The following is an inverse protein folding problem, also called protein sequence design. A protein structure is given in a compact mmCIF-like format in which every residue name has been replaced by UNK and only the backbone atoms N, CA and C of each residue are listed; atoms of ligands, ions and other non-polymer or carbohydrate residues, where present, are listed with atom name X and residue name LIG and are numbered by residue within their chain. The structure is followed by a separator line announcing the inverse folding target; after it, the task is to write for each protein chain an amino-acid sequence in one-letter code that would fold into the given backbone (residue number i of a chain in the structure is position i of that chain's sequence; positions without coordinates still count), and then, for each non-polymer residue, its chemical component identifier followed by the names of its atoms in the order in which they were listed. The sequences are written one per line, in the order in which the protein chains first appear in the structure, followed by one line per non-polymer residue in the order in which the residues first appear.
data_IF_025326420545
#
_entry.id   IF_025326420545
#
_cell.length_a   1.000
_cell.length_b   1.000
_cell.length_c   1.000
_cell.angle_alpha   90.00
_cell.angle_beta   90.00
_cell.angle_gamma   90.00
#
_symmetry.space_group_name_H-M   'P 1'
#
loop_
_entity.id
_entity.type
_entity.pdbx_description
1 polymer ?
#
# COMPACT_ATOMS: atom_id res chain seq x y z
N UNK A 1 -0.88 -24.84 -20.10
CA UNK A 1 -0.47 -24.73 -18.82
C UNK A 1 -1.24 -24.25 -18.33
N UNK A 2 -1.97 -23.66 -17.39
CA UNK A 2 -2.29 -22.43 -16.85
C UNK A 2 -1.29 -21.42 -16.14
N UNK A 3 -1.12 -20.42 -16.55
CA UNK A 3 0.19 -19.61 -15.76
C UNK A 3 -0.50 -19.46 -14.63
N UNK A 4 0.43 -20.25 -13.49
CA UNK A 4 0.02 -20.03 -12.03
C UNK A 4 0.36 -18.69 -11.74
N UNK A 5 0.84 -18.06 -12.09
CA UNK A 5 1.60 -16.48 -11.83
C UNK A 5 0.61 -15.67 -11.67
N UNK A 6 -0.61 -16.07 -12.43
CA UNK A 6 -2.18 -15.13 -12.89
C UNK A 6 -2.91 -15.64 -11.48
N UNK A 7 -3.14 -16.99 -10.87
CA UNK A 7 -3.68 -16.62 -9.92
C UNK A 7 -3.50 -15.92 -8.43
N UNK A 8 -4.65 -15.22 -7.99
CA UNK A 8 -4.69 -14.46 -6.87
C UNK A 8 -3.77 -14.80 -5.85
N UNK A 9 -3.26 -14.20 -4.82
CA UNK A 9 -2.80 -14.94 -3.24
C UNK A 9 -3.86 -15.61 -2.71
N UNK A 10 -4.59 -14.96 -3.20
CA UNK A 10 -5.58 -16.60 -1.88
C UNK A 10 -6.10 -17.39 -2.41
N UNK A 11 -5.70 -17.58 -3.99
CA UNK A 11 -6.17 -18.59 -4.49
C UNK A 11 -5.15 -19.61 -5.20
N UNK A 12 -3.97 -18.56 -4.84
CA UNK A 12 -2.60 -19.69 -4.82
C UNK A 12 -2.56 -20.16 -3.57
N UNK A 13 -2.29 -19.39 -2.45
CA UNK A 13 -2.56 -19.81 -1.34
C UNK A 13 -3.54 -20.94 -0.23
N UNK A 14 -4.76 -20.87 -1.45
CA UNK A 14 -5.70 -22.31 -1.04
C UNK A 14 -5.14 -23.59 -2.06
N UNK A 15 -5.08 -23.24 -3.47
CA UNK A 15 -4.47 -24.23 -3.90
C UNK A 15 -3.20 -25.21 -3.28
N UNK A 16 -2.40 -24.24 -2.88
CA UNK A 16 -0.74 -24.44 -2.28
C UNK A 16 -1.61 -25.58 -0.80
N UNK A 17 -2.11 -25.16 0.06
CA UNK A 17 -2.34 -25.54 0.88
C UNK A 17 -3.24 -27.03 0.59
N UNK A 18 -4.24 -27.20 -0.78
CA UNK A 18 -5.04 -28.65 -0.97
C UNK A 18 -4.04 -29.08 -1.85
N UNK A 19 -3.04 -28.74 -2.26
CA UNK A 19 -1.79 -29.68 -2.53
C UNK A 19 -2.05 -29.81 -4.17
N UNK A 20 -3.20 -29.14 -4.97
CA UNK A 20 -3.51 -29.13 -6.07
C UNK A 20 -2.37 -28.64 -6.70
N UNK A 21 -1.45 -27.26 -6.29
CA UNK A 21 -0.69 -27.20 -7.07
C UNK A 21 0.74 -27.04 -5.90
N UNK A 22 2.18 -26.85 -6.49
CA UNK A 22 3.68 -27.23 -5.92
C UNK A 22 3.92 -25.53 -5.50
N UNK A 23 4.34 -25.54 -4.62
CA UNK A 23 4.87 -24.35 -4.38
C UNK A 23 6.32 -23.64 -5.30
N UNK A 24 7.25 -24.72 -5.68
CA UNK A 24 8.10 -24.99 -6.79
C UNK A 24 7.37 -24.42 -8.20
N UNK A 25 6.36 -24.70 -8.55
CA UNK A 25 6.13 -24.72 -9.95
C UNK A 25 5.39 -23.23 -9.76
N UNK A 26 4.03 -22.79 -8.66
CA UNK A 26 4.37 -21.12 -8.93
C UNK A 26 5.28 -20.70 -8.58
N UNK A 27 6.08 -20.92 -7.59
CA UNK A 27 7.49 -19.72 -7.86
C UNK A 27 8.44 -19.72 -9.24
N UNK A 28 8.04 -21.11 -10.28
CA UNK A 28 9.01 -20.80 -11.12
C UNK A 28 7.94 -19.93 -12.06
N UNK A 29 7.09 -19.90 -12.27
CA UNK A 29 6.04 -19.29 -13.29
C UNK A 29 6.41 -17.96 -12.40
N UNK A 30 6.27 -17.39 -11.76
CA UNK A 30 6.28 -15.79 -10.97
C UNK A 30 8.13 -15.45 -11.54
N UNK A 31 8.60 -16.37 -11.79
CA UNK A 31 10.07 -16.34 -11.95
C UNK A 31 10.75 -16.17 -14.06
N UNK A 32 9.78 -16.65 -14.52
CA UNK A 32 9.44 -16.69 -15.73
C UNK A 32 8.40 -15.23 -16.24
N UNK A 33 7.60 -15.15 -15.15
CA UNK A 33 6.95 -13.43 -15.66
C UNK A 33 7.91 -12.43 -15.71
N UNK A 34 8.94 -12.48 -14.77
CA UNK A 34 9.73 -11.67 -14.34
C UNK A 34 11.16 -11.81 -15.17
N UNK A 35 11.31 -13.14 -15.77
CA UNK A 35 12.51 -12.90 -16.96
C UNK A 35 11.72 -12.12 -17.98
N UNK A 36 10.34 -12.49 -18.40
CA UNK A 36 9.78 -11.64 -19.61
C UNK A 36 9.65 -10.33 -19.42
N UNK A 37 9.72 -9.27 -18.33
CA UNK A 37 8.91 -8.05 -18.07
C UNK A 37 10.03 -7.28 -17.53
N UNK A 38 10.33 -7.71 -16.15
CA UNK A 38 11.75 -6.74 -15.50
C UNK A 38 12.66 -5.84 -16.43
N UNK A 39 13.03 -6.03 -17.97
CA UNK A 39 14.22 -5.36 -18.58
C UNK A 39 13.20 -4.46 -18.60
N UNK A 40 11.73 -4.09 -18.80
CA UNK A 40 10.92 -2.75 -19.03
C UNK A 40 10.13 -2.44 -17.56
N UNK A 41 9.76 -2.97 -17.18
CA UNK A 41 9.24 -2.64 -15.87
C UNK A 41 9.97 -1.72 -14.47
N UNK A 42 11.48 -2.47 -14.58
CA UNK A 42 12.39 -2.12 -12.98
C UNK A 42 11.45 -2.51 -11.93
N UNK A 43 10.52 -3.49 -11.77
CA UNK A 43 10.33 -3.45 -10.10
C UNK A 43 11.32 -4.26 -9.10
N UNK A 44 12.04 -4.83 -9.69
CA UNK A 44 13.24 -5.42 -8.75
C UNK A 44 14.56 -4.62 -8.10
N UNK A 45 15.13 -4.89 -6.83
CA UNK A 45 16.48 -4.24 -6.67
C UNK A 45 17.42 -5.55 -6.92
N UNK A 46 17.01 -6.37 -6.34
CA UNK A 46 17.31 -8.11 -6.38
C UNK A 46 16.15 -9.30 -6.10
N UNK A 47 16.69 -10.50 -6.86
CA UNK A 47 15.97 -11.34 -6.43
C UNK A 47 17.27 -12.49 -5.78
N UNK A 48 16.43 -13.28 -5.23
CA UNK A 48 16.89 -15.07 -4.28
C UNK A 48 16.51 -15.84 -4.89
N UNK A 49 16.34 -15.43 -6.13
CA UNK A 49 16.23 -16.95 -7.24
C UNK A 49 16.79 -18.16 -6.34
N UNK A 50 17.57 -18.78 -6.25
CA UNK A 50 18.30 -19.92 -5.92
C UNK A 50 17.92 -20.64 -4.47
N UNK A 51 17.78 -19.84 -3.49
CA UNK A 51 17.62 -19.65 -2.21
C UNK A 51 15.46 -19.86 -2.11
N UNK A 52 15.18 -19.01 -3.13
CA UNK A 52 13.40 -19.30 -3.03
C UNK A 52 12.92 -20.76 -3.64
N UNK A 53 13.97 -20.97 -4.79
CA UNK A 53 13.62 -22.50 -5.51
C UNK A 53 13.80 -23.73 -4.19
N UNK A 54 15.22 -23.57 -3.22
CA UNK A 54 15.55 -24.37 -2.55
C UNK A 54 14.66 -24.42 -1.31
N UNK A 55 13.46 -23.12 -0.84
CA UNK A 55 12.50 -23.32 0.10
C UNK A 55 11.31 -23.82 -0.16
N UNK A 56 10.79 -23.26 -1.49
CA UNK A 56 9.78 -23.89 -2.29
C UNK A 56 9.62 -25.60 -2.33
N UNK A 57 10.77 -26.12 -2.58
CA UNK A 57 10.91 -27.62 -2.47
C UNK A 57 10.91 -27.95 -1.15
N UNK A 58 11.58 -27.43 -0.12
CA UNK A 58 11.44 -28.13 0.85
C UNK A 58 9.99 -27.80 1.67
N UNK A 59 9.21 -26.70 1.44
CA UNK A 59 7.80 -26.62 1.39
C UNK A 59 7.04 -27.60 1.21
N UNK A 60 7.21 -27.77 -0.13
CA UNK A 60 6.36 -28.90 -0.77
C UNK A 60 6.14 -30.69 -0.40
N UNK A 61 7.82 -30.69 0.26
CA UNK A 61 7.84 -32.02 0.71
C UNK A 61 7.55 -31.86 2.26
N UNK A 62 7.42 -30.88 3.14
CA UNK A 62 6.92 -30.80 4.49
C UNK A 62 5.76 -30.85 4.59
N UNK A 63 4.86 -30.35 5.67
CA UNK A 63 3.25 -30.02 6.52
C UNK A 63 3.28 -28.56 5.89
N UNK A 64 2.05 -28.50 5.81
CA UNK A 64 1.38 -27.30 5.65
C UNK A 64 1.80 -26.27 6.52
N UNK A 65 2.65 -25.12 6.09
CA UNK A 65 3.05 -23.82 7.13
C UNK A 65 2.42 -23.16 7.22
N UNK A 66 1.10 -22.78 7.91
CA UNK A 66 0.47 -21.32 7.78
C UNK A 66 -0.06 -21.07 6.44
N UNK A 67 -0.58 -19.84 6.58
CA UNK A 67 -1.72 -19.17 5.85
C UNK A 67 -0.60 -18.80 4.09
N UNK A 68 0.39 -18.78 4.43
CA UNK A 68 1.00 -17.91 3.28
C UNK A 68 1.39 -19.15 2.65
N UNK A 69 1.95 -20.70 3.30
CA UNK A 69 2.63 -22.06 2.68
C UNK A 69 2.85 -21.68 1.11
N UNK A 70 3.99 -21.99 0.63
CA UNK A 70 4.55 -21.82 -0.60
C UNK A 70 4.27 -20.47 -0.97
N UNK A 71 3.64 -19.25 -0.74
CA UNK A 71 3.53 -17.90 -1.84
C UNK A 71 4.72 -17.20 -1.67
N UNK A 72 5.09 -17.01 -2.85
CA UNK A 72 6.35 -16.11 -3.47
C UNK A 72 5.38 -14.92 -3.21
N UNK A 73 6.31 -14.18 -2.37
CA UNK A 73 6.26 -11.91 -1.86
C UNK A 73 6.93 -11.66 -2.41
N UNK A 74 7.20 -10.44 -2.72
CA UNK A 74 8.19 -9.29 -3.25
C UNK A 74 8.05 -8.63 -1.71
N UNK A 75 9.01 -8.17 -1.18
CA UNK A 75 9.32 -7.31 0.25
C UNK A 75 10.10 -6.23 -0.80
N UNK A 76 9.19 -4.95 -0.52
CA UNK A 76 9.68 -3.22 -0.61
C UNK A 76 11.64 -3.25 0.02
N UNK A 77 12.08 -2.77 -1.00
CA UNK A 77 13.91 -2.45 -0.19
C UNK A 77 13.61 -1.88 0.99
N UNK A 78 13.14 -1.49 1.92
CA UNK A 78 13.13 -0.63 2.85
C UNK A 78 12.68 -1.76 4.54
N UNK A 79 12.48 -2.57 4.11
CA UNK A 79 12.13 -4.21 5.12
C UNK A 79 13.61 -4.42 5.28
N UNK A 80 14.23 -5.01 6.29
CA UNK A 80 15.50 -5.47 6.34
C UNK A 80 15.11 -7.43 6.07
N UNK A 81 16.12 -7.62 5.37
CA UNK A 81 15.97 -9.15 5.26
C UNK A 81 17.32 -9.71 5.46
N UNK A 82 17.37 -10.95 6.32
CA UNK A 82 18.32 -11.39 6.70
C UNK A 82 19.17 -12.26 5.59
N UNK A 83 18.78 -12.77 4.22
CA UNK A 83 19.16 -13.11 3.33
C UNK A 83 19.12 -12.10 2.40
N UNK A 84 19.33 -11.22 1.99
CA UNK A 84 18.94 -10.05 1.04
C UNK A 84 19.91 -8.84 1.56
N UNK A 85 20.44 -8.00 0.66
CA UNK A 85 20.78 -6.53 0.55
C UNK A 85 19.51 -5.67 0.91
N UNK A 86 19.79 -4.67 1.60
CA UNK A 86 18.47 -4.13 1.90
C UNK A 86 19.21 -2.93 1.52
N UNK A 87 18.62 -2.44 0.51
CA UNK A 87 19.62 -0.96 0.29
C UNK A 87 19.11 0.17 0.63
N UNK A 88 17.48 0.71 1.21
CA UNK A 88 16.97 1.84 1.56
C UNK A 88 16.54 2.74 -0.12
N UNK A 89 16.73 1.95 -0.67
CA UNK A 89 16.65 2.65 -2.65
C UNK A 89 17.96 3.94 -2.94
N UNK A 90 18.60 3.63 -2.17
CA UNK A 90 20.13 4.76 -1.96
C UNK A 90 21.52 3.80 -2.09
N UNK A 91 22.76 4.65 -2.65
CA UNK A 91 23.78 3.66 -3.19
C UNK A 91 24.45 3.54 -1.59
N UNK A 92 24.36 5.16 -0.77
CA UNK A 92 25.27 4.73 0.63
C UNK A 92 24.93 3.44 1.28
N UNK A 93 23.69 2.11 1.15
CA UNK A 93 23.80 1.27 1.76
C UNK A 93 23.79 -0.08 1.41
N UNK A 94 24.59 0.23 -0.61
CA UNK A 94 24.75 -1.17 -1.62
C UNK A 94 24.81 -2.00 -1.27
N UNK A 95 25.56 -2.14 -0.05
CA UNK A 95 26.37 -3.18 0.83
C UNK A 95 25.39 -3.78 1.95
N UNK A 96 24.41 -2.84 2.40
CA UNK A 96 23.76 -3.36 3.26
C UNK A 96 23.37 -4.93 3.70
N UNK A 97 23.93 -5.80 4.89
CA UNK A 97 23.54 -7.15 4.75
C UNK A 97 22.69 -6.88 6.45
N UNK A 98 21.89 -6.61 6.61
CA UNK A 98 20.80 -6.74 7.92
C UNK A 98 21.15 -8.48 8.65
N UNK A 99 21.23 -8.07 9.80
CA UNK A 99 21.24 -9.60 10.88
C UNK A 99 20.29 -10.35 11.00
N UNK A 100 19.03 -9.78 10.86
CA UNK A 100 17.66 -10.37 10.79
C UNK A 100 16.80 -9.83 10.29
N UNK A 101 15.78 -10.51 9.86
CA UNK A 101 14.36 -9.74 9.20
C UNK A 101 13.65 -8.57 9.88
N UNK A 102 12.82 -7.78 9.21
CA UNK A 102 11.95 -6.96 9.93
C UNK A 102 11.15 -8.13 10.59
N UNK A 103 10.06 -7.52 11.56
CA UNK A 103 9.96 -8.29 12.57
C UNK A 103 8.58 -9.17 11.59
N UNK A 104 7.79 -7.82 10.79
CA UNK A 104 6.36 -8.25 9.48
C UNK A 104 7.17 -9.75 8.71
N UNK A 105 8.70 -9.25 8.17
CA UNK A 105 9.06 -10.51 7.27
C UNK A 105 9.21 -11.51 7.83
N UNK A 106 9.41 -11.95 9.23
CA UNK A 106 9.97 -12.94 10.02
C UNK A 106 8.38 -13.26 10.02
N UNK A 107 7.37 -13.00 10.60
CA UNK A 107 6.04 -13.24 10.43
C UNK A 107 5.43 -13.72 9.33
N UNK A 108 5.35 -12.91 8.22
CA UNK A 108 5.41 -13.43 7.24
C UNK A 108 5.87 -14.83 6.96
N UNK A 109 7.27 -15.02 6.66
CA UNK A 109 8.15 -16.58 6.59
C UNK A 109 7.55 -17.45 7.75
N UNK A 110 7.20 -17.09 8.56
CA UNK A 110 6.84 -17.84 10.11
C UNK A 110 5.38 -18.60 9.33
N UNK A 111 4.45 -17.72 8.49
CA UNK A 111 3.28 -17.94 7.88
C UNK A 111 3.57 -19.13 6.46
N UNK A 112 4.99 -19.04 6.26
CA UNK A 112 5.32 -20.21 5.09
C UNK A 112 5.35 -19.53 3.64
N UNK A 113 5.56 -17.54 3.45
CA UNK A 113 5.71 -17.40 2.49
C UNK A 113 7.19 -17.33 1.97
N UNK A 114 7.64 -17.40 1.42
CA UNK A 114 8.92 -17.17 -0.04
C UNK A 114 9.35 -16.05 -0.26
N UNK A 115 10.25 -15.49 0.39
CA UNK A 115 11.01 -14.22 -0.28
C UNK A 115 11.36 -14.51 -1.14
N UNK A 116 10.98 -14.24 -2.74
CA UNK A 116 11.29 -14.12 -3.52
C UNK A 116 12.03 -12.93 -4.12
N UNK A 117 12.39 -11.46 -3.60
CA UNK A 117 12.94 -10.54 -3.93
C UNK A 117 12.81 -9.60 -2.70
N UNK A 118 13.90 -8.45 -3.31
CA UNK A 118 13.43 -6.91 -2.87
C UNK A 118 13.30 -6.43 -3.70
N UNK A 119 11.93 -5.57 -3.85
CA UNK A 119 10.87 -4.70 -4.74
C UNK A 119 11.42 -3.14 -4.58
N UNK A 120 11.71 -2.37 -5.74
CA UNK A 120 12.55 -0.98 -5.61
C UNK A 120 11.21 -0.04 -4.85
N UNK A 121 11.72 0.56 -3.84
CA UNK A 121 11.42 1.96 -3.84
C UNK A 121 11.92 3.22 -3.63
N UNK A 122 11.23 4.46 -3.60
CA UNK A 122 11.81 5.51 -3.57
C UNK A 122 13.00 5.90 -2.77
N UNK A 123 14.14 6.91 -3.18
CA UNK A 123 15.05 7.11 -2.34
C UNK A 123 14.82 7.09 -0.73
N UNK A 124 14.82 6.17 0.22
CA UNK A 124 14.59 6.14 1.87
C UNK A 124 13.28 6.38 2.36
N UNK A 125 12.50 5.93 0.84
CA UNK A 125 10.93 6.05 0.70
C UNK A 125 10.38 7.64 0.97
N UNK A 126 11.44 8.26 0.34
CA UNK A 126 11.18 9.87 0.20
C UNK A 126 11.03 10.25 -1.30
N UNK A 127 11.06 11.49 -2.07
CA UNK A 127 10.42 11.84 -3.07
C UNK A 127 10.99 11.41 -4.54
N UNK A 128 12.27 11.30 -4.22
CA UNK A 128 13.06 10.69 -5.30
C UNK A 128 12.71 9.66 -5.96
N UNK A 129 12.01 9.27 -7.25
CA UNK A 129 12.00 8.23 -7.85
C UNK A 129 13.38 7.09 -8.04
N UNK A 130 12.72 5.78 -8.02
CA UNK A 130 13.92 4.69 -8.41
C UNK A 130 13.51 4.39 -9.99
N UNK A 131 13.75 3.39 -10.54
CA UNK A 131 13.98 3.38 -12.33
C UNK A 131 12.49 2.62 -12.34
N UNK A 132 11.41 2.31 -11.79
CA UNK A 132 10.36 1.70 -12.10
C UNK A 132 9.33 2.58 -12.55
N UNK A 133 8.93 1.68 -14.29
CA UNK A 133 7.88 2.27 -14.68
C UNK A 133 6.60 1.30 -14.46
N UNK A 134 5.25 2.02 -15.34
CA UNK A 134 4.23 1.26 -15.08
C UNK A 134 3.84 0.42 -15.75
N UNK A 135 3.43 -1.20 -15.20
CA UNK A 135 3.23 -2.10 -16.35
C UNK A 135 1.76 -1.91 -17.05
N UNK A 136 1.26 -0.99 -16.97
CA UNK A 136 0.23 -0.76 -17.67
C UNK A 136 0.27 0.14 -19.01
N UNK A 137 1.37 0.79 -18.59
CA UNK A 137 2.33 1.86 -19.71
C UNK A 137 3.59 2.00 -19.11
N UNK A 138 4.37 2.36 -19.85
CA UNK A 138 5.91 2.10 -19.28
C UNK A 138 6.39 3.57 -19.58
N UNK A 139 5.67 4.37 -19.97
CA UNK A 139 6.24 5.90 -20.17
C UNK A 139 5.59 6.81 -18.86
N UNK A 140 4.43 5.88 -17.80
CA UNK A 140 3.77 6.37 -16.69
C UNK A 140 4.50 5.94 -15.83
N UNK A 141 4.72 6.43 -14.51
CA UNK A 141 5.14 6.57 -12.86
C UNK A 141 4.09 5.58 -12.84
N UNK A 142 4.58 4.32 -11.49
CA UNK A 142 3.69 3.22 -10.94
C UNK A 142 3.39 3.76 -9.82
N UNK A 143 3.86 5.24 -9.48
CA UNK A 143 3.46 6.42 -8.36
C UNK A 143 4.62 5.27 -7.56
N UNK A 144 4.57 5.65 -5.82
CA UNK A 144 5.66 5.43 -5.10
C UNK A 144 4.99 5.99 -3.39
N UNK A 145 5.81 5.51 -2.46
CA UNK A 145 7.18 5.04 -2.33
C UNK A 145 7.18 3.54 -2.59
N UNK A 146 6.61 2.94 -2.79
CA UNK A 146 6.67 1.03 -2.99
C UNK A 146 6.26 1.47 -4.49
N UNK A 147 6.94 1.29 -5.66
CA UNK A 147 6.94 1.39 -6.54
C UNK A 147 6.58 0.40 -6.98
N UNK A 148 8.09 -0.18 -6.95
CA UNK A 148 8.36 -1.59 -7.34
C UNK A 148 6.98 -2.55 -6.96
N UNK A 149 6.80 -2.70 -5.37
CA UNK A 149 5.37 -3.49 -5.30
C UNK A 149 4.43 -3.73 -6.12
N UNK A 150 3.90 -2.57 -6.20
CA UNK A 150 2.76 -2.47 -6.77
C UNK A 150 3.09 -2.50 -8.00
N UNK A 151 3.87 -2.45 -9.02
CA UNK A 151 4.06 -2.65 -9.85
C UNK A 151 4.51 -4.11 -10.52
N UNK A 152 5.32 -4.92 -9.54
CA UNK A 152 5.45 -6.51 -9.51
C UNK A 152 4.34 -7.14 -9.68
N UNK A 153 3.14 -6.67 -8.61
CA UNK A 153 1.54 -7.54 -8.02
C UNK A 153 1.03 -7.37 -9.61
N UNK A 154 1.10 -5.85 -9.86
CA UNK A 154 0.05 -5.81 -11.53
C UNK A 154 0.51 -6.65 -12.67
N UNK A 155 1.49 -6.53 -12.58
CA UNK A 155 2.20 -7.16 -13.79
C UNK A 155 2.45 -9.18 -13.24
N UNK A 156 1.37 -9.61 -12.21
CA UNK A 156 2.00 -10.42 -11.86
C UNK A 156 3.27 -11.42 -11.52
N UNK A 157 3.94 -10.95 -11.40
CA UNK A 157 5.48 -10.93 -11.27
C UNK A 157 5.88 -12.20 -10.01
N UNK A 158 4.43 -11.37 -8.96
CA UNK A 158 4.23 -12.01 -7.35
C UNK A 158 2.75 -12.32 -7.10
N UNK A 159 2.17 -12.67 -6.04
CA UNK A 159 0.76 -12.73 -6.17
C UNK A 159 0.43 -11.28 -4.73
N UNK A 160 1.65 -11.35 -3.99
CA UNK A 160 1.40 -10.25 -3.08
C UNK A 160 2.97 -9.40 -3.01
N UNK A 161 3.06 -8.79 -2.27
CA UNK A 161 4.41 -7.39 -2.13
C UNK A 161 4.12 -6.71 -0.53
N UNK A 162 4.85 -6.70 0.31
CA UNK A 162 5.23 -5.38 1.42
C UNK A 162 4.76 -4.10 0.58
N UNK A 163 4.48 -3.16 1.37
CA UNK A 163 4.32 -1.87 1.36
C UNK A 163 4.63 -1.18 2.70
N UNK A 164 5.23 0.18 2.23
CA UNK A 164 5.09 1.27 3.12
C UNK A 164 4.60 2.71 2.98
N UNK A 165 3.56 3.34 4.04
CA UNK A 165 2.77 4.80 4.11
C UNK A 165 3.34 5.18 4.56
N UNK A 166 3.67 6.82 4.38
CA UNK A 166 4.05 7.77 5.51
C UNK A 166 3.06 9.05 4.84
N UNK A 167 2.94 8.74 3.88
CA UNK A 167 1.87 10.03 2.95
C UNK A 167 0.78 9.40 2.33
N UNK A 168 0.67 8.60 0.87
CA UNK A 168 0.40 7.76 -0.06
C UNK A 168 1.24 6.88 -0.59
N UNK A 169 2.28 6.46 -0.29
CA UNK A 169 2.67 5.03 -0.50
C UNK A 169 2.52 3.80 -0.30
N UNK A 170 1.44 3.78 0.16
CA UNK A 170 0.43 2.12 -0.65
C UNK A 170 -0.39 2.65 -1.45
N UNK A 171 -1.35 3.54 -0.91
CA UNK A 171 -3.06 4.11 -1.87
C UNK A 171 -2.65 4.33 -2.59
N UNK A 172 -1.33 5.47 -3.39
CA UNK A 172 -1.41 6.00 -4.24
C UNK A 172 -0.92 5.39 -5.66
N UNK A 173 0.21 4.37 -5.50
CA UNK A 173 0.45 2.98 -6.12
C UNK A 173 -0.39 2.32 -6.85
N UNK A 174 -1.23 2.16 -5.56
CA UNK A 174 -2.34 0.84 -5.78
C UNK A 174 -3.46 1.44 -7.00
N UNK A 175 -3.28 2.60 -6.83
CA UNK A 175 -4.84 3.32 -7.84
C UNK A 175 -4.24 3.41 -9.00
N UNK A 176 -2.72 3.65 -9.33
CA UNK A 176 -2.36 4.26 -10.96
C UNK A 176 -1.67 2.82 -11.60
N UNK A 177 -1.50 1.51 -10.52
CA UNK A 177 -0.71 0.30 -10.82
C UNK A 177 -2.32 -0.73 -11.44
N UNK A 178 -3.61 -0.30 -10.76
CA UNK A 178 -4.47 -1.04 -11.02
C UNK A 178 -4.37 -2.16 -10.19
N UNK A 179 -3.78 -1.89 -9.01
CA UNK A 179 -3.90 -3.14 -7.64
C UNK A 179 -4.37 -2.68 -6.67
N UNK A 180 -4.81 -3.81 -6.04
CA UNK A 180 -5.62 -3.43 -4.02
C UNK A 180 -4.08 -3.03 -3.18
N UNK A 181 -4.36 -1.64 -2.63
CA UNK A 181 -3.15 -1.21 -1.46
C UNK A 181 -4.27 -1.38 -0.55
N UNK A 182 -3.39 -1.80 0.90
CA UNK A 182 -4.29 -2.10 1.98
C UNK A 182 -2.96 -1.47 3.27
N UNK A 183 -3.49 -0.19 3.85
CA UNK A 183 -2.49 -0.04 5.15
C UNK A 183 -3.73 -0.17 6.16
N UNK A 184 -3.42 -0.82 6.99
CA UNK A 184 -4.18 -0.99 8.19
C UNK A 184 -4.12 0.52 8.93
N UNK A 185 -4.83 0.10 10.19
CA UNK A 185 -4.79 0.90 11.16
C UNK A 185 -3.50 1.36 12.00
N UNK A 186 -3.12 2.52 12.15
CA UNK A 186 -1.82 2.72 12.60
C UNK A 186 -1.96 1.71 13.96
N UNK A 187 0.15 1.21 13.89
CA UNK A 187 0.17 0.92 15.00
C UNK A 187 -0.07 -1.03 14.79
N UNK A 188 -0.54 -1.39 13.82
CA UNK A 188 -1.04 -2.64 13.39
C UNK A 188 -0.08 -4.01 13.20
N UNK A 189 0.51 -3.13 12.67
CA UNK A 189 1.98 -4.30 11.99
C UNK A 189 3.33 -3.22 12.39
N UNK A 190 4.23 -4.60 13.28
CA UNK A 190 5.56 -3.63 13.71
C UNK A 190 6.39 -3.03 12.88
N UNK A 191 6.64 -1.54 12.89
CA UNK A 191 7.64 -1.17 12.25
C UNK A 191 9.16 -1.81 12.06
N UNK A 192 9.56 -2.69 13.28
CA UNK A 192 11.07 -3.47 14.13
C UNK A 192 11.40 -3.67 12.62
N UNK A 193 13.13 -3.45 12.09
CA UNK A 193 13.71 -3.54 11.16
C UNK A 193 13.28 -2.94 9.80
N UNK A 194 12.63 -1.78 9.70
CA UNK A 194 12.13 -0.98 8.13
C UNK A 194 12.92 0.11 8.44
N UNK A 195 12.96 0.69 7.95
CA UNK A 195 14.10 2.32 8.03
C UNK A 195 12.88 2.87 8.02
N UNK A 196 12.85 3.84 8.73
CA UNK A 196 11.63 4.88 9.42
C UNK A 196 12.01 6.09 8.37
N UNK A 197 10.94 7.06 8.54
CA UNK A 197 10.70 8.43 7.68
C UNK A 197 10.59 9.35 8.27
N UNK A 198 9.14 8.56 9.36
CA UNK A 198 8.87 9.66 9.82
C UNK A 198 7.86 8.62 11.44
N UNK A 199 8.37 8.86 12.54
CA UNK A 199 8.14 7.75 13.24
C UNK A 199 6.30 7.64 13.69
N UNK A 200 5.66 9.23 14.04
CA UNK A 200 4.31 9.23 14.20
C UNK A 200 3.53 8.49 12.93
N UNK A 201 3.79 8.87 11.58
CA UNK A 201 3.45 8.32 10.49
C UNK A 201 3.05 6.90 9.45
N UNK A 202 4.82 6.31 9.96
CA UNK A 202 4.95 5.25 9.01
C UNK A 202 4.35 3.72 9.28
N UNK A 203 3.52 3.76 8.57
CA UNK A 203 2.45 2.79 8.65
C UNK A 203 2.97 1.33 7.23
N UNK A 204 2.74 0.45 7.82
CA UNK A 204 3.37 -0.72 6.79
C UNK A 204 2.08 -1.45 5.95
N UNK A 205 2.14 -1.99 5.14
CA UNK A 205 1.06 -2.58 4.13
C UNK A 205 0.63 -3.80 3.33
N UNK A 206 0.27 -3.68 2.68
CA UNK A 206 0.62 -4.71 1.39
C UNK A 206 -0.16 -4.77 0.00
N UNK A 207 0.25 -5.30 -0.83
CA UNK A 207 -0.72 -4.98 -2.45
C UNK A 207 -1.02 -6.23 -2.45
N UNK A 208 -1.90 -6.72 -3.21
CA UNK A 208 -2.28 -7.67 -3.61
C UNK A 208 -3.14 -7.34 -5.32
N UNK A 209 -4.16 -8.10 -5.71
CA UNK A 209 -4.66 -8.07 -7.08
C UNK A 209 -6.82 -8.16 -6.21
N UNK A 210 -6.67 -8.33 -5.06
CA UNK A 210 -8.16 -8.96 -4.40
C UNK A 210 -7.81 -8.60 -3.06
N UNK A 211 -9.33 -8.19 -2.64
CA UNK A 211 -9.44 -7.74 -1.07
C UNK A 211 -8.71 -8.66 -0.38
N UNK A 212 -8.87 -10.22 -0.77
CA UNK A 212 -8.80 -11.41 -0.25
C UNK A 212 -7.63 -11.64 -0.06
N UNK A 213 -6.77 -11.14 -0.99
CA UNK A 213 -4.83 -11.27 -1.02
C UNK A 213 -4.63 -10.20 0.06
N UNK A 214 -5.07 -9.07 0.13
CA UNK A 214 -4.41 -7.72 1.06
C UNK A 214 -4.98 -8.27 2.60
N UNK A 215 -6.12 -9.20 2.81
CA UNK A 215 -6.57 -9.60 3.96
C UNK A 215 -5.52 -10.71 4.60
N UNK A 216 -4.95 -11.82 3.41
CA UNK A 216 -4.25 -12.73 4.23
C UNK A 216 -2.90 -12.22 4.20
N UNK A 217 -2.45 -11.18 3.73
CA UNK A 217 -1.04 -10.30 3.73
C UNK A 217 -0.70 -10.19 4.93
N UNK A 218 -1.75 -9.28 5.48
CA UNK A 218 -2.48 -8.47 6.43
C UNK A 218 -2.35 -9.00 7.67
N UNK A 219 -2.99 -10.33 7.97
CA UNK A 219 -3.16 -11.03 8.41
C UNK A 219 -1.64 -11.88 9.20
N UNK A 220 -1.07 -12.29 7.80
CA UNK A 220 0.48 -12.75 8.26
C UNK A 220 1.50 -11.58 8.78
N UNK A 221 1.64 -10.75 8.57
CA UNK A 221 1.99 -9.38 8.89
C UNK A 221 1.79 -9.22 10.42
N UNK A 222 0.81 -8.88 10.69
CA UNK A 222 0.43 -8.80 11.85
C UNK A 222 0.12 -9.84 13.11
N UNK A 223 -0.08 -10.80 12.48
CA UNK A 223 -0.25 -12.50 13.35
C UNK A 223 -1.43 -12.57 14.10
N UNK A 224 -2.61 -11.25 13.38
CA UNK A 224 -3.92 -11.72 13.74
C UNK A 224 -4.49 -12.30 12.48
N UNK A 225 -4.46 -13.33 12.67
CA UNK A 225 -4.77 -14.73 11.55
C UNK A 225 -6.45 -14.78 11.41
N UNK A 226 -7.27 -13.82 11.97
CA UNK A 226 -8.73 -13.29 11.83
C UNK A 226 -9.01 -13.00 10.27
N UNK A 227 -7.88 -11.42 10.22
CA UNK A 227 -7.83 -10.54 9.31
C UNK A 227 -8.03 -11.43 7.89
N UNK A 228 -7.85 -12.40 7.96
CA UNK A 228 -7.70 -13.14 6.43
C UNK A 228 -9.28 -13.95 6.33
N UNK A 229 -10.04 -13.88 7.08
CA UNK A 229 -11.23 -14.49 6.94
C UNK A 229 -12.30 -12.81 6.57
N UNK A 230 -12.83 -12.39 5.55
CA UNK A 230 -13.71 -11.83 5.50
C UNK A 230 -14.92 -12.09 5.46
N UNK A 231 -15.29 -11.65 6.41
CA UNK A 231 -17.02 -11.86 7.13
C UNK A 231 -18.16 -11.29 6.11
N UNK A 232 -18.92 -12.01 5.48
CA UNK A 232 -20.15 -11.09 4.85
C UNK A 232 -21.12 -10.15 5.54
N UNK A 233 -21.17 -9.03 5.17
CA UNK A 233 -21.59 -7.92 5.50
C UNK A 233 -22.83 -8.87 6.37
N UNK A 234 -23.09 -8.65 7.46
CA UNK A 234 -24.28 -9.06 8.09
C UNK A 234 -25.78 -7.81 8.26
N UNK A 235 -24.81 -6.29 8.20
CA UNK A 235 -25.74 -5.50 8.34
C UNK A 235 -25.54 -4.55 7.80
N UNK A 236 -26.70 -3.70 7.06
CA UNK A 236 -26.04 -2.27 6.24
C UNK A 236 -25.28 -1.19 6.87
N UNK A 237 -24.20 -0.68 6.46
CA UNK A 237 -23.66 0.16 6.73
C UNK A 237 -23.46 1.60 6.32
N UNK A 238 -23.11 2.57 7.29
CA UNK A 238 -23.30 4.14 6.73
C UNK A 238 -22.65 4.43 5.96
N UNK A 239 -22.57 5.05 4.68
CA UNK A 239 -21.35 5.37 3.87
C UNK A 239 -21.33 6.30 2.96
N UNK A 240 -20.85 7.38 3.49
CA UNK A 240 -20.41 8.73 2.84
C UNK A 240 -19.04 8.48 1.81
N UNK A 241 -19.63 9.78 1.07
CA UNK A 241 -18.32 9.93 0.27
C UNK A 241 -18.05 11.45 0.41
N UNK A 242 -16.15 11.51 0.43
CA UNK A 242 -15.72 12.07 1.03
C UNK A 242 -14.61 13.22 -0.03
N UNK A 243 -15.12 14.14 -0.31
CA UNK A 243 -14.68 15.25 -0.85
C UNK A 243 -12.88 15.75 -0.61
N UNK A 244 -12.81 15.31 0.32
CA UNK A 244 -12.01 16.11 1.02
C UNK A 244 -11.64 17.81 1.02
N UNK A 245 -10.95 18.79 1.70
CA UNK A 245 -10.52 19.77 1.45
C UNK A 245 -9.64 20.54 -0.02
N UNK A 246 -8.96 19.19 -0.32
CA UNK A 246 -8.05 19.18 -1.17
C UNK A 246 -9.06 18.96 -2.62
N UNK A 247 -10.18 18.66 -2.90
CA UNK A 247 -10.97 18.05 -3.88
C UNK A 247 -10.45 19.07 -5.28
N UNK A 248 -10.31 20.49 -5.13
CA UNK A 248 -10.17 20.85 -6.15
C UNK A 248 -8.93 20.27 -7.20
N UNK A 249 -7.54 19.57 -6.32
CA UNK A 249 -6.82 19.17 -7.22
C UNK A 249 -7.09 17.53 -8.13
N UNK A 250 -8.80 17.21 -7.67
CA UNK A 250 -8.81 15.71 -8.46
C UNK A 250 -8.93 16.64 -9.99
N UNK A 251 -8.97 14.99 -10.85
CA UNK A 251 -9.00 15.32 -12.23
C UNK A 251 -10.49 15.03 -12.31
N UNK A 252 -11.20 14.97 -13.81
CA UNK A 252 -12.56 14.77 -13.79
C UNK A 252 -13.34 13.13 -13.89
N UNK A 253 -12.24 12.14 -14.28
CA UNK A 253 -12.21 10.68 -13.91
C UNK A 253 -12.04 10.56 -12.36
N UNK A 254 -11.07 11.10 -11.62
CA UNK A 254 -11.52 11.06 -9.77
C UNK A 254 -12.77 10.98 -9.48
N UNK A 255 -12.99 12.42 -9.68
CA UNK A 255 -14.83 12.54 -10.16
C UNK A 255 -15.83 11.45 -10.02
N UNK A 256 -15.83 10.71 -11.15
CA UNK A 256 -16.51 10.04 -11.93
C UNK A 256 -16.55 8.65 -10.68
N UNK A 257 -15.57 8.14 -10.98
CA UNK A 257 -14.81 6.81 -10.03
C UNK A 257 -15.60 7.03 -8.42
N UNK A 258 -15.47 8.46 -7.86
CA UNK A 258 -16.08 8.39 -6.64
C UNK A 258 -17.24 8.40 -6.96
N UNK A 259 -18.19 8.90 -7.93
CA UNK A 259 -19.80 8.37 -8.17
C UNK A 259 -20.21 7.20 -8.56
N UNK A 260 -19.05 6.43 -9.71
CA UNK A 260 -19.58 5.03 -9.89
C UNK A 260 -19.27 4.28 -8.41
N UNK A 261 -18.19 4.30 -7.41
CA UNK A 261 -18.20 3.87 -6.37
C UNK A 261 -19.25 3.85 -5.34
N UNK A 262 -20.08 5.07 -5.53
CA UNK A 262 -21.00 5.66 -4.73
C UNK A 262 -21.94 4.58 -4.71
N UNK A 263 -22.49 4.50 -6.37
CA UNK A 263 -23.29 4.17 -6.84
C UNK A 263 -23.33 2.15 -6.48
N UNK A 264 -22.25 1.59 -6.67
CA UNK A 264 -22.04 0.03 -6.64
C UNK A 264 -22.13 -0.30 -4.54
N UNK A 265 -22.23 1.18 -3.91
CA UNK A 265 -22.11 0.88 -2.28
C UNK A 265 -23.63 1.06 -1.90
N UNK A 266 -24.63 1.24 -3.02
CA UNK A 266 -26.06 1.46 -2.55
C UNK A 266 -26.73 -0.03 -1.97
N UNK A 267 -26.32 -0.96 -2.30
CA UNK A 267 -27.53 -1.99 -2.09
C UNK A 267 -26.55 -2.64 -1.00
N UNK A 268 -25.48 -1.91 -0.30
CA UNK A 268 -25.82 -2.87 1.19
C UNK A 268 -25.32 -1.47 2.25
N UNK A 269 -25.51 -0.05 1.84
CA UNK A 269 -25.50 1.03 2.21
C UNK A 269 -26.54 1.37 3.12
N UNK A 270 -26.57 1.75 4.19
CA UNK A 270 -28.03 1.84 5.43
C UNK A 270 -28.84 2.95 4.84
N UNK A 271 -28.86 3.58 4.33
CA UNK A 271 -30.33 5.32 3.99
C UNK A 271 -29.41 5.89 2.89
N UNK A 272 -28.69 4.97 1.87
CA UNK A 272 -28.25 5.32 0.74
C UNK A 272 -26.49 5.64 1.01
N UNK A 273 -26.03 6.19 0.09
CA UNK A 273 -25.11 6.89 0.20
C UNK A 273 -24.89 8.33 -0.10
N UNK A 274 -24.41 9.42 0.34
CA UNK A 274 -24.12 10.73 0.55
C UNK A 274 -23.33 11.42 0.90
N UNK A 275 -23.16 12.68 -0.33
CA UNK A 275 -21.83 13.44 0.53
C UNK A 275 -21.95 13.64 2.02
N UNK A 276 -20.59 13.52 2.53
CA UNK A 276 -19.99 13.88 4.05
C UNK A 276 -19.15 15.26 3.55
N UNK A 277 -19.44 16.24 4.30
CA UNK A 277 -18.53 17.58 5.15
C UNK A 277 -17.63 16.76 6.53
N UNK A 278 -16.15 16.56 6.24
CA UNK A 278 -15.49 16.50 7.50
C UNK A 278 -15.53 17.67 8.54
N UNK A 279 -15.44 17.55 9.85
CA UNK A 279 -15.41 18.80 10.99
C UNK A 279 -14.47 19.74 9.70
N UNK A 280 -14.39 21.04 10.79
CA UNK A 280 -13.98 21.70 10.69
C UNK A 280 -11.95 21.96 10.49
N UNK A 281 -11.98 21.46 11.70
CA UNK A 281 -10.40 20.61 11.79
C UNK A 281 -9.78 20.35 11.03
N UNK A 282 -10.44 19.15 9.92
CA UNK A 282 -9.84 18.43 9.32
C UNK A 282 -9.63 19.30 7.99
N UNK A 283 -9.72 20.38 7.90
CA UNK A 283 -10.04 21.18 6.22
C UNK A 283 -7.67 21.33 6.57
N UNK A 284 -7.49 21.80 7.14
CA UNK A 284 -6.00 21.57 7.51
C UNK A 284 -4.86 20.22 7.71
N UNK A 285 -5.69 19.29 7.39
CA UNK A 285 -4.72 17.59 7.82
C UNK A 285 -3.46 17.67 6.99
N UNK A 286 -3.57 18.21 5.45
CA UNK A 286 -2.43 18.17 4.64
C UNK A 286 -1.26 18.98 5.19
N UNK A 287 -1.56 19.99 5.52
CA UNK A 287 -0.51 20.85 6.16
C UNK A 287 0.53 20.50 7.11
N UNK A 288 -0.66 20.12 8.27
CA UNK A 288 -0.61 19.16 9.65
C UNK A 288 0.34 17.98 9.47
N UNK A 289 0.06 17.01 8.54
CA UNK A 289 1.38 16.00 8.30
C UNK A 289 2.37 16.10 7.47
N UNK A 290 2.37 17.41 6.75
CA UNK A 290 3.49 18.17 6.18
C UNK A 290 4.60 18.25 7.24
N UNK A 291 3.70 19.57 7.91
CA UNK A 291 5.03 20.00 8.80
C UNK A 291 5.77 18.56 9.89
N UNK A 292 4.59 18.02 10.52
CA UNK A 292 5.26 16.75 10.99
C UNK A 292 5.93 15.84 10.51
N UNK A 293 5.90 15.62 9.20
CA UNK A 293 6.38 14.55 8.07
C UNK A 293 7.89 15.15 8.33
N UNK A 294 8.06 16.18 7.97
CA UNK A 294 9.34 17.29 7.54
C UNK A 294 10.18 17.55 8.71
N UNK A 295 9.95 17.69 9.96
CA UNK A 295 10.32 17.60 11.09
C UNK A 295 10.77 16.14 11.31
N UNK A 296 9.80 15.41 11.58
CA UNK A 296 10.46 13.97 11.82
C UNK A 296 11.67 13.47 10.48
N UNK A 297 11.40 13.45 9.30
CA UNK A 297 12.60 12.93 8.35
C UNK A 297 13.96 14.14 8.51
N UNK A 298 14.21 14.90 9.25
CA UNK A 298 15.44 15.67 9.40
C UNK A 298 16.34 14.99 10.07
N UNK A 299 15.24 14.26 11.11
CA UNK A 299 15.58 13.62 12.40
C UNK A 299 15.81 12.19 12.28
N UNK A 300 15.40 11.61 11.08
CA UNK A 300 15.35 10.42 10.60
C UNK A 300 16.62 10.24 10.27
N UNK A 301 16.88 11.35 9.02
CA UNK A 301 18.23 11.09 8.47
C UNK A 301 19.27 12.11 9.17
N UNK A 302 19.85 12.22 9.98
CA UNK A 302 20.88 13.06 11.19
C UNK A 302 22.08 12.31 10.48
N UNK A 303 22.20 10.77 10.30
CA UNK A 303 23.46 9.83 9.75
C UNK A 303 23.97 10.62 8.74
N UNK A 304 22.85 9.75 7.50
CA UNK A 304 22.91 10.50 6.22
C UNK A 304 23.53 11.63 5.69
N UNK A 305 22.43 12.87 6.68
CA UNK A 305 22.76 14.22 6.78
C UNK A 305 24.58 14.32 6.75
N UNK A 306 25.21 13.79 8.21
CA UNK A 306 26.07 14.27 8.71
C UNK A 306 27.50 13.61 8.06
N UNK A 307 27.06 12.18 7.61
CA UNK A 307 28.33 11.54 7.02
C UNK A 307 28.03 11.39 5.82
N UNK A 308 27.05 11.31 4.64
CA UNK A 308 26.79 11.05 3.58
C UNK A 308 25.90 12.13 2.40
N UNK A 309 26.16 13.36 2.62
CA UNK A 309 25.35 14.79 2.86
C UNK A 309 25.72 14.65 1.12
N UNK A 310 26.66 14.09 0.32
CA UNK A 310 27.27 14.51 -1.22
C UNK A 310 26.25 13.44 -1.86
N UNK A 311 25.75 12.28 -1.77
CA UNK A 311 25.55 10.97 -1.58
C UNK A 311 24.01 10.43 -1.80
N UNK A 312 23.23 11.61 -0.78
CA UNK A 312 21.96 11.69 -1.08
C UNK A 312 21.30 12.58 -2.03
N UNK A 313 19.98 12.44 -2.67
CA UNK A 313 19.73 13.57 -3.72
C UNK A 313 19.21 15.13 -3.31
N UNK A 314 19.84 15.73 -3.88
CA UNK A 314 19.11 17.23 -4.18
C UNK A 314 17.63 17.49 -3.35
N UNK A 315 17.13 16.19 -4.42
CA UNK A 315 15.44 16.48 -2.89
C UNK A 315 15.63 16.23 -1.93
N UNK A 316 16.00 15.09 -1.60
CA UNK A 316 16.25 14.72 0.28
C UNK A 316 16.98 15.69 0.96
N UNK A 317 17.80 16.40 0.34
CA UNK A 317 19.07 17.71 0.82
C UNK A 317 17.65 18.79 1.53
N UNK A 318 16.97 18.94 0.17
CA UNK A 318 15.79 20.34 0.01
C UNK A 318 14.68 19.95 1.55
N UNK A 319 14.09 18.51 1.37
CA UNK A 319 13.56 17.93 2.57
C UNK A 319 13.70 17.93 3.81
N UNK A 320 14.78 17.90 4.15
CA UNK A 320 15.97 17.84 5.19
C UNK A 320 16.32 19.47 5.56
N UNK A 321 16.18 20.26 4.67
CA UNK A 321 16.67 21.30 4.85
C UNK A 321 15.42 22.20 5.74
N UNK A 322 13.98 21.83 4.90
CA UNK A 322 12.83 22.08 5.41
C UNK A 322 12.85 21.77 6.60
N UNK A 323 12.76 20.53 7.37
CA UNK A 323 13.04 19.91 8.27
C UNK A 323 13.33 20.62 9.46
N UNK A 324 14.55 21.12 9.16
CA UNK A 324 15.19 21.53 10.03
C UNK A 324 15.26 22.63 10.42
N UNK A 325 14.60 23.54 9.24
CA UNK A 325 13.80 25.43 9.36
C UNK A 325 12.97 24.99 10.78
N UNK A 326 11.73 23.91 10.56
CA UNK A 326 10.84 23.80 11.94
C UNK A 326 11.19 24.03 12.88
N UNK A 327 10.38 24.77 13.94
CA UNK A 327 10.73 24.61 15.13
C UNK A 327 10.13 23.52 16.12
N UNK A 328 10.45 23.12 17.54
CA UNK A 328 10.01 22.36 17.69
C UNK A 328 8.33 22.99 18.15
N UNK A 329 8.36 24.14 18.65
CA UNK A 329 7.32 24.87 18.91
C UNK A 329 5.85 24.56 18.31
N UNK A 330 6.45 24.49 16.85
CA UNK A 330 5.92 24.34 15.21
C UNK A 330 4.87 22.69 15.10
N UNK A 331 6.19 21.87 15.49
CA UNK A 331 5.81 21.10 15.42
C UNK A 331 5.15 20.13 16.36
N UNK A 332 5.03 20.54 17.88
CA UNK A 332 4.04 20.80 19.17
C UNK A 332 2.88 20.65 18.98
N UNK A 333 2.95 22.22 18.09
CA UNK A 333 1.39 22.77 17.79
C UNK A 333 0.60 21.75 16.80
N UNK A 334 1.41 21.29 15.59
CA UNK A 334 1.07 20.57 14.67
C UNK A 334 0.35 18.77 15.49
N UNK A 335 1.18 18.85 16.04
CA UNK A 335 0.80 17.55 16.88
C UNK A 335 -0.53 17.52 17.86
N UNK A 336 -0.71 19.02 18.66
CA UNK A 336 -1.88 19.14 19.53
C UNK A 336 -3.28 19.10 18.10
N UNK A 337 -3.05 20.35 16.84
CA UNK A 337 -3.76 20.16 15.94
C UNK A 337 -4.19 19.15 15.68
N UNK A 338 -3.48 17.89 15.07
CA UNK A 338 -3.83 16.33 14.42
C UNK A 338 -4.05 15.50 15.65
N UNK A 339 -4.47 15.57 17.22
CA UNK A 339 -5.41 15.63 18.11
C UNK A 339 -6.28 15.80 18.30
N UNK A 340 -6.79 16.65 18.23
CA UNK A 340 -8.13 17.55 17.95
C UNK A 340 -8.87 17.18 17.00
N UNK A 341 -8.24 17.10 16.10
CA UNK A 341 -9.07 16.89 14.39
C UNK A 341 -9.02 15.55 14.54
N UNK A 342 -8.33 14.32 15.01
CA UNK A 342 -9.06 13.01 15.48
C UNK A 342 -9.81 12.56 16.20
N UNK A 343 -10.02 13.59 17.28
CA UNK A 343 -10.96 13.63 18.28
C UNK A 343 -12.14 13.41 17.62
N UNK A 344 -12.15 14.60 16.86
CA UNK A 344 -13.63 15.24 16.26
C UNK A 344 -13.82 13.98 15.39
N UNK A 345 -13.06 13.65 14.33
CA UNK A 345 -13.25 12.90 13.12
C UNK A 345 -13.46 11.19 13.59
N UNK A 346 -12.82 11.13 15.02
CA UNK A 346 -13.52 9.30 15.34
C UNK A 346 -15.03 9.60 15.76
N UNK A 347 -15.68 10.60 16.18
CA UNK A 347 -16.86 11.06 16.99
C UNK A 347 -17.91 11.40 15.76
N UNK A 348 -16.80 11.86 14.60
CA UNK A 348 -18.40 11.44 13.40
C UNK A 348 -17.93 10.74 13.04
N UNK A 349 -17.04 8.85 12.55
CA UNK A 349 -17.42 8.22 12.88
C UNK A 349 -18.14 7.31 13.28
N UNK A 350 -18.40 7.75 15.01
CA UNK A 350 -19.35 6.86 15.55
C UNK A 350 -20.96 7.33 15.50
N UNK A 351 -21.52 8.73 14.73
CA UNK A 351 -21.94 9.32 15.13
C UNK A 351 -23.11 9.42 13.57
N UNK A 352 -22.13 9.51 12.56
CA UNK A 352 -22.73 9.55 10.87
C UNK A 352 -22.37 8.36 9.76
N UNK A 353 -21.30 7.81 10.20
CA UNK A 353 -20.86 7.47 8.58
C UNK A 353 -19.76 5.77 9.43
N UNK A 354 -19.93 4.71 8.68
CA UNK A 354 -18.79 3.63 9.18
C UNK A 354 -17.98 3.32 8.59
N UNK A 355 -17.97 4.03 6.90
CA UNK A 355 -17.00 3.81 6.05
C UNK A 355 -17.13 5.15 5.05
N UNK A 356 -16.01 5.78 4.89
CA UNK A 356 -15.83 6.67 3.94
C UNK A 356 -15.70 6.21 2.48
N UNK A 357 -15.69 6.64 1.42
CA UNK A 357 -14.89 6.67 0.29
C UNK A 357 -14.53 7.86 -0.65
N UNK A 358 -13.30 8.31 -0.44
CA UNK A 358 -12.33 9.13 -1.18
C UNK A 358 -11.59 8.99 -2.01
N UNK A 359 -11.12 9.99 -2.64
CA UNK A 359 -9.58 10.22 -3.62
C UNK A 359 -8.77 8.93 -3.09
N UNK A 360 -7.99 8.25 -4.20
CA UNK A 360 -6.97 7.46 -4.06
C UNK A 360 -5.80 8.15 -4.56
N UNK A 361 -6.02 9.38 -5.72
CA UNK A 361 -5.26 9.70 -6.25
C UNK A 361 -5.25 10.84 -7.06
N UNK A 362 -4.79 12.09 -7.68
CA UNK A 362 -5.19 13.03 -8.32
C UNK A 362 -5.78 12.93 -9.61
N UNK A 363 -5.49 11.64 -9.94
CA UNK A 363 -5.99 11.38 -11.48
C UNK A 363 -5.96 9.74 -11.56
N UNK A 364 -5.75 9.49 -13.45
CA UNK A 364 -5.19 8.41 -13.52
C UNK A 364 -3.26 8.82 -13.05
N UNK A 365 -2.45 7.56 -13.62
CA UNK A 365 -0.71 7.91 -13.38
C UNK A 365 -0.49 9.01 -14.49
N UNK A 366 0.31 9.89 -13.71
CA UNK A 366 1.09 10.95 -14.61
C UNK A 366 2.10 10.35 -15.55
N UNK A 367 2.08 10.70 -16.93
CA UNK A 367 2.84 10.55 -18.08
C UNK A 367 4.55 10.74 -17.87
N UNK A 368 5.50 10.13 -17.00
CA UNK A 368 6.48 10.61 -16.52
C UNK A 368 7.26 9.37 -15.50
N UNK A 369 8.25 9.42 -15.79
CA UNK A 369 9.36 8.52 -14.37
C UNK A 369 9.86 9.26 -13.59
N UNK A 370 9.87 10.82 -13.88
CA UNK A 370 10.42 11.44 -12.99
C UNK A 370 9.89 11.99 -11.56
N UNK A 371 8.81 11.25 -11.28
CA UNK A 371 8.26 11.79 -9.94
C UNK A 371 7.02 10.48 -9.51
N UNK A 372 6.39 11.14 -8.93
CA UNK A 372 5.60 9.31 -7.87
C UNK A 372 4.28 10.31 -8.29
N UNK A 373 3.53 11.17 -8.37
CA UNK A 373 2.39 11.76 -8.12
C UNK A 373 2.19 12.93 -6.61
N UNK A 374 1.18 13.20 -6.80
CA UNK A 374 0.69 14.17 -5.82
C UNK A 374 0.00 12.86 -4.42
N UNK A 375 0.64 12.91 -3.15
CA UNK A 375 0.01 12.20 -1.99
C UNK A 375 -0.68 12.91 -1.20
N UNK A 376 -1.58 14.24 -1.72
CA UNK A 376 -2.36 14.98 -0.89
C UNK A 376 -3.65 14.38 -0.67
N UNK A 377 -4.35 13.50 -1.23
CA UNK A 377 -5.44 12.38 -1.22
C UNK A 377 -5.56 11.49 -0.06
N UNK A 378 -4.04 11.16 0.69
CA UNK A 378 -4.00 10.28 1.65
C UNK A 378 -3.32 10.24 2.74
N UNK A 379 -2.46 11.97 3.05
CA UNK A 379 -1.83 12.52 3.89
C UNK A 379 -2.72 12.79 5.19
N UNK A 380 -3.73 13.14 5.52
CA UNK A 380 -4.50 13.17 6.11
C UNK A 380 -5.14 11.77 6.56
N UNK A 381 -5.74 10.78 6.09
CA UNK A 381 -5.60 9.91 6.16
C UNK A 381 -4.56 8.95 7.13
N UNK A 382 -3.43 8.73 6.67
CA UNK A 382 -2.00 8.62 7.25
C UNK A 382 -1.86 9.31 8.32
N UNK A 383 -2.54 11.11 8.66
CA UNK A 383 -2.01 11.20 9.91
C UNK A 383 -2.74 10.78 11.24
N UNK A 384 -3.97 10.44 10.68
CA UNK A 384 -5.13 10.22 11.86
C UNK A 384 -4.96 9.07 12.20
N UNK A 385 -3.71 7.74 11.40
CA UNK A 385 -3.58 6.49 11.66
C UNK A 385 -4.60 5.58 11.51
N UNK A 386 -5.75 6.20 10.45
CA UNK A 386 -7.15 5.62 10.06
C UNK A 386 -7.03 4.20 8.92
N UNK A 387 -7.49 2.99 8.99
CA UNK A 387 -7.20 2.04 7.89
C UNK A 387 -7.88 2.31 6.75
N UNK A 388 -7.27 2.23 5.55
CA UNK A 388 -7.54 2.57 4.15
C UNK A 388 -7.16 1.38 2.94
N UNK A 389 -7.81 1.35 2.27
CA UNK A 389 -7.87 0.24 1.11
C UNK A 389 -8.19 0.89 -0.21
N UNK A 390 -7.15 0.73 -1.40
CA UNK A 390 -7.48 1.60 -2.90
C UNK A 390 -8.61 -0.17 -2.89
N UNK A 391 -9.29 0.56 -3.79
CA UNK A 391 -9.93 -0.28 -5.23
C UNK A 391 -10.02 0.38 -6.74
N UNK A 392 -9.74 -0.22 -7.05
CA UNK A 392 -10.05 0.36 -8.97
C UNK A 392 -11.36 0.07 -9.68
N UNK A 393 -11.83 1.67 -9.58
CA UNK A 393 -12.91 1.84 -10.12
C UNK A 393 -13.06 1.76 -11.83
N UNK A 394 -12.71 2.41 -12.19
CA UNK A 394 -12.51 2.88 -13.64
C UNK A 394 -11.13 3.26 -14.29
N UNK A 395 -11.09 3.63 -15.59
CA UNK A 395 -9.95 3.82 -16.34
C UNK A 395 -10.28 5.48 -16.40
N UNK A 396 -9.17 6.54 -16.70
CA UNK A 396 -8.96 7.36 -17.08
C UNK A 396 -8.65 7.83 -18.68
N UNK A 397 -9.02 9.05 -19.18
CA UNK A 397 -8.66 8.88 -20.69
C UNK A 397 -7.70 8.60 -21.23
N UNK A 398 -6.54 7.97 -20.85
CA UNK A 398 -5.30 7.39 -21.60
C UNK A 398 -5.40 5.80 -21.27
N UNK A 399 -6.83 5.39 -20.85
CA UNK A 399 -6.83 3.76 -19.95
C UNK A 399 -6.20 3.16 -18.89
N UNK A 400 -5.83 4.29 -18.26
CA UNK A 400 -5.07 4.27 -16.79
C UNK A 400 -5.72 4.16 -15.81
N UNK A 401 -5.79 3.09 -14.41
CA UNK A 401 -6.29 2.76 -13.43
C UNK A 401 -6.87 3.99 -13.11
N UNK A 402 -8.18 4.29 -12.47
CA UNK A 402 -8.64 5.59 -11.57
C UNK A 402 -9.12 4.51 -10.42
N UNK A 403 -8.47 4.79 -8.96
CA UNK A 403 -8.86 4.13 -7.69
C UNK A 403 -9.93 5.28 -7.03
N UNK A 404 -10.38 4.41 -6.14
CA UNK A 404 -11.41 4.81 -4.86
C UNK A 404 -10.17 3.95 -3.62
N UNK A 405 -10.18 5.63 -2.87
CA UNK A 405 -9.74 5.05 -1.15
C UNK A 405 -11.30 4.98 -0.30
N UNK A 406 -11.43 3.46 0.34
CA UNK A 406 -12.37 3.28 1.19
C UNK A 406 -11.58 3.80 2.73
N UNK A 407 -12.04 4.59 3.47
CA UNK A 407 -11.83 4.75 4.95
C UNK A 407 -12.24 4.46 6.21
N UNK A 408 -11.95 3.59 7.31
CA UNK A 408 -13.11 3.22 8.41
C UNK A 408 -12.31 3.80 9.01
N UNK A 409 -12.98 4.19 10.50
CA UNK A 409 -12.75 4.57 11.40
C UNK A 409 -11.48 3.44 12.03
N UNK A 410 -10.81 4.29 13.59
CA UNK A 410 -10.20 3.44 13.87
C UNK A 410 -10.15 1.69 14.22
N UNK A 411 -8.71 1.31 13.67
CA UNK A 411 -9.02 -0.06 14.61
C UNK A 411 -10.60 -1.24 13.99
N UNK A 412 -11.08 -0.21 12.71
CA UNK A 412 -12.47 -0.86 11.89
C UNK A 412 -11.19 -1.77 10.68
N UNK A 413 -10.67 -2.32 10.99
CA UNK A 413 -9.57 -3.15 10.01
C UNK A 413 -10.91 -4.11 9.60
N UNK A 414 -11.45 -5.12 10.28
CA UNK A 414 -12.23 -6.00 9.83
C UNK A 414 -13.42 -5.55 9.02
N UNK A 415 -14.23 -4.13 9.43
CA UNK A 415 -15.31 -4.26 8.58
C UNK A 415 -14.74 -3.08 7.18
N UNK A 416 -13.91 -2.57 7.44
CA UNK A 416 -13.26 -2.07 6.15
C UNK A 416 -12.89 -3.13 4.71
N UNK A 417 -12.08 -3.94 5.37
CA UNK A 417 -11.93 -5.47 4.36
C UNK A 417 -13.34 -5.92 3.74
N UNK A 418 -14.47 -6.03 4.68
CA UNK A 418 -15.42 -6.59 4.51
C UNK A 418 -16.55 -5.47 3.41
N UNK A 419 -16.29 -4.43 4.07
CA UNK A 419 -17.12 -3.65 2.92
C UNK A 419 -16.02 -3.43 1.64
N UNK A 420 -15.13 -3.07 1.92
CA UNK A 420 -13.74 -3.42 0.32
C UNK A 420 -14.73 -4.53 -0.60
N UNK A 421 -14.68 -5.70 0.24
CA UNK A 421 -14.78 -6.54 -0.25
C UNK A 421 -15.99 -7.04 -1.52
N UNK A 422 -17.30 -6.37 -0.22
CA UNK A 422 -18.85 -6.48 -1.02
C UNK A 422 -18.70 -5.06 -2.28
N UNK A 423 -18.15 -4.26 -2.31
CA UNK A 423 -17.83 -3.28 -2.78
C UNK A 423 -17.09 -3.48 -4.58
N UNK A 424 -15.98 -4.28 -4.29
CA UNK A 424 -15.50 -5.02 -5.13
C UNK A 424 -15.82 -5.89 -5.87
N UNK A 425 -16.76 -6.75 -5.42
CA UNK A 425 -17.75 -7.68 -6.26
C UNK A 425 -18.77 -7.00 -7.01
N UNK A 426 -19.52 -5.67 -6.57
CA UNK A 426 -20.31 -4.67 -7.13
C UNK A 426 -19.83 -4.66 -8.77
N UNK A 427 -17.94 -3.99 -8.02
CA UNK A 427 -17.70 -3.27 -9.36
C UNK A 427 -17.22 -4.25 -10.38
N UNK A 428 -17.11 -5.63 -10.20
CA UNK A 428 -17.07 -6.89 -11.11
C UNK A 428 -18.18 -7.01 -11.62
N UNK A 429 -19.70 -6.88 -11.31
CA UNK A 429 -20.58 -7.04 -11.79
C UNK A 429 -20.63 -6.35 -13.30
N UNK A 430 -21.29 -6.21 -14.37
CA UNK A 430 -21.78 -5.82 -15.36
C UNK A 430 -23.33 -5.20 -15.80
N UNK A 431 -23.91 -6.27 -14.31
CA UNK A 431 -25.47 -6.07 -14.48
C UNK A 431 -25.45 -4.43 -13.14
N UNK A 432 -24.30 -4.93 -12.29
CA UNK A 432 -24.64 -3.20 -11.31
C UNK A 432 -24.13 -2.40 -11.55
N UNK A 433 -23.69 -2.48 -12.71
CA UNK A 433 -22.91 -1.05 -13.44
C UNK A 433 -23.91 -0.61 -14.86
N UNK A 434 -24.96 -1.24 -15.13
CA UNK A 434 -25.89 -0.91 -16.08
C UNK A 434 -26.72 0.06 -15.63
N UNK A 435 -27.07 -0.07 -14.73
CA UNK A 435 -28.38 0.66 -13.76
C UNK A 435 -27.80 2.67 -13.35
N UNK A 436 -26.41 2.48 -13.55
CA UNK A 436 -25.96 3.88 -13.38
C UNK A 436 -26.05 4.97 -14.48
#
# INVERSE_FOLDING_TARGET
MKNLANLSASQAARALAQREIKAEDLLLDCLNQIGLRENQVHAWVSLGKEHAIRTAQELDRGAVQGILHGLPIGVKDLFDTHDLPTNYGSPIYGNNHPVCDAVSVSLMREAGAIVLGKTVTTEFASFKPGPTCNPRNLDHTPGGSSSGSAAAVADCMVPLATGSQTAASIIRPASYCGVVGYKPSYGKISIGGVKSLSVSLDTLGVFGRTVSDVALGIAAMSADHDLAKIDPLEHKVRIGICRTSDFAMAQAETAAALSLAGFAAKSFAKEGVSEITLPPSCATLTEIQTTIMLFEMAKSFTFEKLNHLDQISTTLQTIIQRGDAIKYSQYSEALTQAWRAGAELCQAFEDQFDILIAPSATGEAPHTIEQTGDPVFSRGWTLMGLPCINLTVTSGPKGLPVGVTLVAGPRRDRLLLSVAHALAQNLSDPLALNQA
#
